data_IF_250562607500
#
_entry.id   IF_250562607500
#
_cell.length_a   1.000
_cell.length_b   1.000
_cell.length_c   1.000
_cell.angle_alpha   90.00
_cell.angle_beta   90.00
_cell.angle_gamma   90.00
#
_symmetry.space_group_name_H-M   'P 1'
#
loop_
_entity.id
_entity.type
_entity.pdbx_description
1 polymer ?
#
# COMPACT_ATOMS: atom_id res chain seq x y z
N UNK A 1 -15.73 -9.97 -18.79
CA UNK A 1 -15.04 -10.13 -17.59
C UNK A 1 -15.65 -11.65 -16.72
N UNK A 2 -14.57 -12.63 -17.29
CA UNK A 2 -14.92 -14.10 -16.37
C UNK A 2 -15.64 -14.01 -15.42
N UNK A 3 -16.72 -14.69 -15.17
CA UNK A 3 -17.58 -14.77 -14.24
C UNK A 3 -16.69 -15.64 -12.84
N UNK A 4 -16.15 -16.81 -13.42
CA UNK A 4 -14.81 -17.45 -12.40
C UNK A 4 -13.89 -17.79 -12.90
N UNK A 5 -12.85 -17.58 -11.98
CA UNK A 5 -11.36 -17.81 -12.53
C UNK A 5 -11.06 -19.35 -11.81
N UNK A 6 -10.19 -20.04 -12.27
CA UNK A 6 -9.88 -21.43 -11.94
C UNK A 6 -8.11 -21.37 -12.43
N UNK A 7 -7.46 -21.56 -10.63
CA UNK A 7 -5.87 -21.16 -10.51
C UNK A 7 -5.75 -23.05 -10.58
N UNK A 8 -4.69 -23.26 -11.51
CA UNK A 8 -4.46 -24.52 -11.24
C UNK A 8 -2.84 -25.03 -10.90
N UNK A 9 -2.11 -24.26 -11.12
CA UNK A 9 -1.32 -24.09 -10.47
C UNK A 9 0.11 -23.10 -10.44
N UNK A 10 1.29 -23.05 -10.19
CA UNK A 10 2.22 -21.95 -9.50
C UNK A 10 3.36 -22.82 -10.50
N UNK A 11 4.42 -21.64 -11.18
CA UNK A 11 5.68 -22.23 -11.64
C UNK A 11 5.51 -23.16 -12.56
N UNK A 12 4.75 -23.58 -13.85
CA UNK A 12 4.51 -24.39 -14.93
C UNK A 12 4.91 -24.15 -15.92
N UNK A 13 6.51 -23.82 -15.95
CA UNK A 13 7.42 -23.10 -17.27
C UNK A 13 7.23 -23.93 -18.38
N UNK A 14 6.53 -24.97 -18.54
CA UNK A 14 6.80 -26.59 -18.98
C UNK A 14 5.71 -26.12 -20.19
N UNK A 15 5.75 -25.85 -21.30
CA UNK A 15 4.77 -26.42 -22.32
C UNK A 15 5.34 -27.38 -22.75
N UNK A 16 4.99 -28.41 -22.59
CA UNK A 16 5.19 -30.36 -23.19
C UNK A 16 4.94 -30.28 -24.73
N UNK A 17 5.62 -30.66 -25.67
CA UNK A 17 5.37 -30.91 -27.14
C UNK A 17 5.19 -32.28 -27.00
N UNK A 18 4.01 -32.89 -27.71
CA UNK A 18 4.04 -33.98 -27.76
C UNK A 18 3.66 -34.29 -29.09
N UNK A 19 4.37 -35.37 -30.06
CA UNK A 19 3.79 -36.05 -31.47
C UNK A 19 2.35 -36.28 -31.53
N UNK A 20 1.59 -36.56 -30.64
CA UNK A 20 0.51 -36.77 -30.91
C UNK A 20 0.15 -36.65 -28.78
N UNK A 21 -1.36 -35.74 -28.48
CA UNK A 21 -1.79 -35.37 -27.40
C UNK A 21 -3.09 -35.17 -28.03
N UNK A 22 -4.30 -36.05 -27.10
CA UNK A 22 -5.90 -36.36 -27.70
C UNK A 22 -6.03 -36.40 -28.78
N UNK A 23 -5.33 -36.92 -29.85
CA UNK A 23 -5.79 -37.30 -31.25
C UNK A 23 -5.49 -35.53 -32.02
N UNK A 24 -4.67 -34.74 -31.53
CA UNK A 24 -4.06 -33.70 -32.35
C UNK A 24 -2.42 -33.84 -32.08
N UNK A 25 -1.95 -34.00 -33.60
CA UNK A 25 -0.55 -33.87 -34.44
C UNK A 25 0.02 -33.03 -33.76
N UNK A 26 1.28 -32.91 -32.94
CA UNK A 26 2.48 -32.50 -33.30
C UNK A 26 1.84 -31.26 -31.76
N UNK A 27 1.12 -31.72 -30.53
CA UNK A 27 0.47 -30.97 -29.72
C UNK A 27 1.54 -30.42 -28.91
N UNK A 28 0.96 -28.92 -28.12
CA UNK A 28 1.06 -28.33 -27.54
C UNK A 28 0.12 -27.96 -26.27
N UNK A 29 0.07 -29.07 -25.78
CA UNK A 29 -0.83 -28.97 -24.34
C UNK A 29 -0.54 -27.84 -23.41
N UNK A 30 -0.98 -26.83 -22.66
CA UNK A 30 -1.02 -25.82 -21.83
C UNK A 30 0.05 -25.25 -22.08
N UNK A 31 -0.17 -23.62 -21.37
CA UNK A 31 0.47 -22.82 -21.08
C UNK A 31 1.54 -22.00 -22.63
N UNK A 32 1.14 -22.38 -23.74
CA UNK A 32 1.71 -22.44 -24.74
C UNK A 32 1.07 -20.30 -25.56
N UNK A 33 0.58 -20.26 -24.48
CA UNK A 33 0.58 -18.35 -24.85
C UNK A 33 -0.12 -17.83 -24.46
N UNK A 34 -0.34 -16.58 -23.74
CA UNK A 34 -1.16 -15.41 -22.72
C UNK A 34 -2.74 -16.03 -22.94
N UNK A 35 -3.47 -16.54 -23.55
CA UNK A 35 -4.63 -16.63 -23.36
C UNK A 35 -5.41 -18.33 -22.98
N UNK A 36 -4.04 -18.99 -23.31
CA UNK A 36 -4.46 -20.54 -22.73
C UNK A 36 -3.33 -20.82 -21.21
N UNK A 37 -3.04 -19.94 -20.84
CA UNK A 37 -2.10 -20.12 -19.43
C UNK A 37 -2.87 -20.25 -18.57
N UNK A 38 -2.22 -21.10 -17.65
CA UNK A 38 -3.17 -21.41 -16.81
C UNK A 38 -2.15 -21.33 -15.35
N UNK A 39 -1.46 -21.15 -15.34
CA UNK A 39 -0.43 -20.01 -14.39
C UNK A 39 -0.80 -18.99 -13.81
N UNK A 40 -0.12 -18.76 -12.53
CA UNK A 40 -0.74 -17.34 -11.60
C UNK A 40 0.33 -16.58 -11.43
N UNK A 41 1.77 -17.44 -11.67
CA UNK A 41 2.99 -16.64 -11.48
C UNK A 41 3.35 -14.87 -12.18
N UNK A 42 4.04 -14.19 -11.88
CA UNK A 42 4.31 -13.14 -12.20
C UNK A 42 5.01 -13.21 -14.18
N UNK A 43 4.62 -12.65 -15.15
CA UNK A 43 5.71 -12.86 -16.14
C UNK A 43 5.92 -11.46 -16.46
N UNK A 44 6.67 -11.57 -17.29
CA UNK A 44 7.47 -10.28 -18.32
C UNK A 44 6.67 -9.98 -19.44
N UNK A 45 5.74 -10.93 -19.68
CA UNK A 45 5.06 -10.65 -21.27
C UNK A 45 3.60 -10.16 -20.81
N UNK A 46 2.78 -9.96 -21.75
CA UNK A 46 1.23 -9.28 -20.82
C UNK A 46 0.76 -8.77 -19.81
N UNK A 47 0.83 -10.77 -19.46
CA UNK A 47 0.29 -11.31 -18.05
C UNK A 47 0.59 -10.33 -16.57
N UNK A 48 1.58 -10.03 -16.87
CA UNK A 48 2.33 -9.25 -15.68
C UNK A 48 1.98 -9.82 -14.67
N UNK A 49 1.39 -9.44 -13.63
CA UNK A 49 1.35 -9.70 -12.07
C UNK A 49 -0.38 -9.72 -11.53
N UNK A 50 -1.52 -9.36 -13.14
CA UNK A 50 -2.45 -8.95 -12.96
C UNK A 50 -3.42 -10.51 -12.05
N UNK A 51 -3.03 -11.50 -12.38
CA UNK A 51 -4.02 -12.77 -11.83
C UNK A 51 -3.56 -12.57 -10.31
N UNK A 52 -2.44 -12.92 -10.31
CA UNK A 52 -1.63 -12.40 -8.60
C UNK A 52 -2.24 -12.04 -8.00
N UNK A 53 -2.35 -10.88 -8.59
CA UNK A 53 -3.26 -9.36 -7.43
C UNK A 53 -4.31 -9.52 -7.52
N UNK A 54 -4.96 -10.00 -8.21
CA UNK A 54 -6.42 -10.66 -8.20
C UNK A 54 -6.75 -11.76 -7.18
N UNK A 55 -5.92 -12.99 -7.78
CA UNK A 55 -5.91 -13.58 -6.26
C UNK A 55 -5.84 -13.40 -5.10
N UNK A 56 -4.53 -12.32 -4.73
CA UNK A 56 -4.68 -11.83 -3.36
C UNK A 56 -5.65 -11.20 -2.75
N UNK A 57 -5.97 -10.01 -3.63
CA UNK A 57 -7.21 -9.47 -3.31
C UNK A 57 -8.63 -10.01 -3.40
N UNK A 58 -8.91 -10.89 -3.95
CA UNK A 58 -10.07 -11.90 -3.44
C UNK A 58 -9.68 -12.76 -2.32
N UNK A 59 -8.34 -13.01 -2.18
CA UNK A 59 -8.16 -14.25 -0.60
C UNK A 59 -8.48 -13.02 0.61
N UNK A 60 -7.73 -11.79 0.25
CA UNK A 60 -7.95 -11.12 1.87
C UNK A 60 -9.49 -10.70 1.83
N UNK A 61 -10.64 -10.39 0.73
CA UNK A 61 -11.60 -10.47 1.17
C UNK A 61 -12.49 -11.46 1.53
N UNK A 62 -12.19 -12.83 1.48
CA UNK A 62 -12.67 -13.75 1.19
C UNK A 62 -12.21 -14.15 2.96
N UNK A 63 -11.22 -14.69 2.84
CA UNK A 63 -10.47 -15.26 4.22
C UNK A 63 -9.59 -13.75 5.21
N UNK A 64 -10.34 -12.67 4.90
CA UNK A 64 -9.41 -11.61 5.50
C UNK A 64 -7.94 -11.45 5.68
N UNK A 65 -7.58 -10.54 6.35
CA UNK A 65 -6.35 -10.35 6.75
C UNK A 65 -5.90 -9.63 7.84
N UNK A 66 -5.04 -9.83 8.90
CA UNK A 66 -4.35 -8.96 9.93
C UNK A 66 -4.60 -7.66 9.74
N UNK A 67 -5.60 -6.90 10.73
CA UNK A 67 -5.53 -5.72 10.50
C UNK A 67 -3.88 -5.12 10.92
N UNK A 68 -3.14 -3.93 10.38
CA UNK A 68 -2.34 -3.22 11.00
C UNK A 68 -2.21 -3.03 11.83
N UNK A 69 -1.07 -2.96 12.07
CA UNK A 69 -0.25 -2.47 13.71
C UNK A 69 -0.17 -0.73 13.72
N UNK A 70 -1.21 -0.52 15.02
CA UNK A 70 -1.43 1.14 14.90
C UNK A 70 0.08 1.77 15.57
N UNK A 71 -0.29 2.65 14.73
CA UNK A 71 1.13 3.50 14.58
C UNK A 71 1.02 4.33 15.96
N UNK A 72 2.59 4.33 16.67
CA UNK A 72 2.76 5.07 17.99
C UNK A 72 2.18 6.69 17.24
N UNK A 73 2.37 7.43 18.86
CA UNK A 73 1.94 8.60 18.70
C UNK A 73 2.77 9.14 17.93
N UNK A 74 2.32 10.60 16.96
CA UNK A 74 3.45 11.33 16.44
C UNK A 74 4.54 11.73 17.40
N UNK A 75 5.77 11.86 16.49
CA UNK A 75 7.01 12.05 17.01
C UNK A 75 8.16 13.06 15.94
N UNK A 76 8.44 14.22 16.28
CA UNK A 76 9.19 14.66 15.67
C UNK A 76 10.80 14.15 15.66
N UNK A 77 11.37 13.80 14.89
CA UNK A 77 12.52 12.90 14.58
C UNK A 77 13.54 13.97 14.07
N UNK A 78 14.37 14.76 15.08
CA UNK A 78 15.92 14.88 14.77
C UNK A 78 16.67 14.34 13.46
N UNK A 79 17.09 13.82 12.12
CA UNK A 79 17.47 13.08 11.91
C UNK A 79 18.92 13.16 11.28
N UNK A 80 19.40 14.30 12.20
CA UNK A 80 21.02 14.31 12.55
C UNK A 80 21.34 13.86 13.98
N UNK A 81 20.16 13.55 14.70
CA UNK A 81 20.15 13.44 15.87
C UNK A 81 22.07 12.26 16.02
N UNK A 82 22.62 11.65 17.00
CA UNK A 82 23.50 10.89 17.19
C UNK A 82 22.70 9.79 17.81
N UNK A 83 21.63 10.21 18.80
CA UNK A 83 20.24 8.96 19.23
C UNK A 83 19.48 8.10 18.48
N UNK A 84 19.34 7.06 18.55
CA UNK A 84 18.24 6.90 17.71
C UNK A 84 17.05 6.61 18.36
N UNK A 85 16.41 7.59 17.33
CA UNK A 85 15.07 8.51 17.77
C UNK A 85 13.99 7.61 17.51
N UNK A 86 14.14 6.41 16.82
CA UNK A 86 13.65 5.44 15.97
C UNK A 86 13.03 4.27 16.99
N UNK A 87 13.58 4.03 17.88
CA UNK A 87 13.19 3.32 19.12
C UNK A 87 11.79 2.66 19.07
N UNK A 88 11.14 3.33 19.77
CA UNK A 88 9.83 3.53 19.91
C UNK A 88 8.48 4.04 19.01
N UNK A 89 9.08 4.26 18.28
CA UNK A 89 8.32 4.19 16.64
C UNK A 89 7.88 3.08 15.83
N UNK A 90 6.25 3.12 15.88
CA UNK A 90 5.56 2.08 15.43
C UNK A 90 4.72 2.15 14.09
N UNK A 91 4.14 1.53 13.51
CA UNK A 91 4.67 0.31 13.19
C UNK A 91 6.17 0.14 13.01
N UNK A 92 6.54 -1.16 12.89
CA UNK A 92 7.62 -1.51 12.19
C UNK A 92 7.50 -2.30 10.82
N UNK A 93 7.54 -1.56 9.44
CA UNK A 93 6.96 -2.45 8.68
C UNK A 93 7.97 -3.31 7.66
N UNK A 94 8.04 -4.40 8.19
CA UNK A 94 9.14 -5.55 8.17
C UNK A 94 8.72 -5.85 6.53
N UNK A 95 10.24 -6.35 5.88
CA UNK A 95 10.62 -6.58 4.41
C UNK A 95 11.38 -7.89 4.98
N UNK A 96 11.26 -8.63 3.85
CA UNK A 96 11.88 -9.99 3.76
C UNK A 96 12.89 -9.46 3.33
N UNK A 97 14.51 -9.92 3.76
CA UNK A 97 15.87 -9.67 3.70
C UNK A 97 16.93 -11.00 2.28
N UNK A 98 17.41 -10.70 2.22
CA UNK A 98 18.39 -11.75 1.26
C UNK A 98 17.80 -11.85 0.28
N UNK A 99 16.85 -10.76 -0.67
CA UNK A 99 16.45 -10.46 -2.10
C UNK A 99 17.52 -9.97 -2.88
N UNK A 100 18.58 -9.74 -2.27
CA UNK A 100 19.72 -9.01 -3.28
C UNK A 100 20.75 -9.93 -3.85
N UNK A 101 20.57 -11.21 -3.68
CA UNK A 101 21.50 -12.22 -4.57
C UNK A 101 21.39 -12.27 -5.56
N UNK A 102 22.66 -12.17 -6.40
CA UNK A 102 22.66 -12.12 -7.69
C UNK A 102 22.21 -13.43 -8.48
N UNK A 103 21.53 -13.43 -9.46
CA UNK A 103 21.31 -14.48 -10.29
C UNK A 103 21.50 -15.18 -11.28
N UNK A 104 21.96 -16.04 -11.49
CA UNK A 104 22.94 -16.24 -12.98
C UNK A 104 22.49 -18.21 -12.98
N UNK A 105 22.11 -18.45 -14.12
CA UNK A 105 21.26 -19.60 -14.34
C UNK A 105 21.05 -19.61 -16.05
N UNK A 106 21.25 -21.31 -16.06
CA UNK A 106 20.99 -21.40 -17.64
C UNK A 106 19.71 -21.61 -18.00
N UNK A 107 19.01 -20.54 -18.88
CA UNK A 107 17.56 -21.00 -20.13
C UNK A 107 17.82 -22.42 -20.37
N UNK A 108 16.57 -21.89 -21.06
CA UNK A 108 16.66 -22.95 -22.20
C UNK A 108 17.24 -22.39 -23.43
N UNK A 109 17.88 -24.40 -24.40
CA UNK A 109 18.35 -24.31 -25.55
C UNK A 109 19.24 -23.01 -25.81
N UNK A 110 20.44 -22.43 -25.21
CA UNK A 110 21.44 -21.04 -25.87
C UNK A 110 20.47 -19.92 -24.78
N UNK A 111 19.84 -20.00 -24.08
CA UNK A 111 19.49 -18.83 -23.39
C UNK A 111 20.05 -18.84 -21.58
N UNK A 112 20.61 -17.43 -21.25
CA UNK A 112 21.09 -17.44 -19.91
C UNK A 112 20.32 -16.25 -19.47
N UNK A 113 20.35 -16.39 -18.30
CA UNK A 113 19.81 -15.63 -17.39
C UNK A 113 20.73 -14.89 -16.19
N UNK A 114 21.22 -14.23 -16.59
CA UNK A 114 21.70 -12.97 -15.34
C UNK A 114 20.94 -11.74 -14.84
N UNK A 115 21.10 -11.50 -13.76
CA UNK A 115 20.83 -10.43 -13.08
C UNK A 115 22.12 -10.07 -11.45
N UNK A 116 22.65 -9.19 -11.48
CA UNK A 116 23.82 -8.90 -10.64
C UNK A 116 23.24 -7.17 -9.92
N UNK A 117 22.14 -7.05 -10.24
CA UNK A 117 21.85 -5.58 -9.91
C UNK A 117 21.18 -5.14 -8.33
N UNK A 118 21.47 -6.35 -7.74
CA UNK A 118 21.17 -6.96 -6.20
C UNK A 118 21.85 -5.55 -5.28
N UNK A 119 21.41 -5.10 -4.43
CA UNK A 119 22.45 -4.01 -3.72
C UNK A 119 22.21 -3.70 -2.19
N UNK A 120 21.22 -2.68 -2.33
CA UNK A 120 20.69 -2.58 -0.71
C UNK A 120 19.45 -3.22 -0.62
N UNK A 121 19.66 -4.30 0.74
CA UNK A 121 18.94 -5.30 1.22
C UNK A 121 18.33 -4.85 2.45
N UNK A 122 17.07 -4.31 1.82
CA UNK A 122 15.81 -3.55 2.40
C UNK A 122 15.20 -4.84 3.22
N UNK A 123 15.68 -4.30 4.72
CA UNK A 123 14.89 -5.31 6.38
C UNK A 123 13.79 -4.27 6.30
N UNK A 124 13.07 -3.15 6.49
CA UNK A 124 11.97 -3.04 7.15
C UNK A 124 12.45 -1.01 6.89
N UNK A 125 11.30 -0.63 7.53
CA UNK A 125 10.73 1.08 7.55
C UNK A 125 10.51 1.03 8.74
N UNK A 126 9.95 2.55 9.24
CA UNK A 126 9.38 3.19 10.12
C UNK A 126 9.12 4.33 9.63
N UNK A 127 8.03 4.81 10.29
CA UNK A 127 7.18 6.28 9.54
C UNK A 127 6.80 6.90 10.70
N UNK A 128 7.37 8.02 10.85
CA UNK A 128 6.13 8.99 11.85
C UNK A 128 5.92 10.43 11.40
N UNK A 129 5.65 11.46 12.29
CA UNK A 129 4.90 12.55 11.97
C UNK A 129 4.82 13.84 13.07
N UNK A 130 4.92 15.36 12.84
CA UNK A 130 4.79 15.65 13.74
C UNK A 130 4.14 16.85 13.14
N UNK A 131 3.66 18.31 13.66
CA UNK A 131 2.83 18.83 13.12
C UNK A 131 2.54 19.66 11.34
N UNK A 132 4.33 19.51 11.31
CA UNK A 132 4.54 19.92 10.06
C UNK A 132 4.99 19.11 9.12
N UNK A 133 5.59 17.81 9.28
CA UNK A 133 6.77 17.06 8.51
C UNK A 133 6.02 15.74 8.92
N UNK A 134 6.49 14.68 7.67
CA UNK A 134 6.42 13.41 7.92
C UNK A 134 7.80 12.54 7.47
N UNK A 135 8.22 11.77 8.61
CA UNK A 135 9.38 11.45 8.49
C UNK A 135 9.53 10.00 8.14
N UNK A 136 10.33 9.54 7.16
CA UNK A 136 10.67 7.95 6.85
C UNK A 136 11.98 7.71 7.29
N UNK A 137 12.09 6.72 7.90
CA UNK A 137 13.33 5.97 7.61
C UNK A 137 13.13 4.05 6.94
N UNK A 138 14.16 3.77 6.33
CA UNK A 138 14.26 2.76 5.89
C UNK A 138 15.84 2.14 6.38
N UNK A 139 15.59 0.74 6.56
CA UNK A 139 16.93 -0.02 7.17
C UNK A 139 17.62 -0.82 6.26
N UNK A 140 18.65 -1.56 5.98
CA UNK A 140 19.21 -2.19 4.93
C UNK A 140 20.21 -3.32 5.66
N UNK A 141 20.17 -4.23 5.53
CA UNK A 141 20.43 -5.73 6.11
C UNK A 141 22.43 -5.09 6.53
N UNK A 142 22.88 -4.49 5.39
CA UNK A 142 23.96 -3.98 5.34
C UNK A 142 24.38 -2.75 5.05
N UNK A 143 25.41 -1.84 5.40
CA UNK A 143 25.51 -0.37 5.35
C UNK A 143 25.33 -0.22 3.88
N UNK A 144 24.21 0.82 3.46
CA UNK A 144 23.78 1.72 2.38
C UNK A 144 24.43 1.94 1.10
N UNK A 145 24.25 1.65 0.71
CA UNK A 145 25.91 2.06 -0.81
C UNK A 145 25.79 3.55 -1.08
N UNK A 146 26.71 4.12 -1.98
CA UNK A 146 26.84 5.27 -2.30
C UNK A 146 25.64 6.12 -3.14
N UNK A 147 25.17 7.25 -2.32
CA UNK A 147 24.14 7.84 -2.48
C UNK A 147 24.06 8.63 -4.32
N UNK A 148 25.01 8.73 -4.69
CA UNK A 148 25.71 8.81 -5.81
C UNK A 148 25.34 7.98 -7.37
N UNK A 149 24.96 7.02 -6.88
CA UNK A 149 24.59 6.35 -7.65
C UNK A 149 23.33 5.91 -8.03
N UNK A 150 22.74 5.53 -9.66
CA UNK A 150 21.81 6.11 -10.04
C UNK A 150 20.79 5.05 -9.09
N UNK A 151 18.95 5.52 -9.49
CA UNK A 151 18.00 4.57 -9.06
C UNK A 151 18.67 4.39 -7.51
N UNK A 152 19.11 5.12 -7.05
CA UNK A 152 19.92 4.70 -5.45
C UNK A 152 18.10 5.13 -4.50
N UNK A 153 17.90 4.33 -3.84
CA UNK A 153 17.00 4.15 -2.30
C UNK A 153 15.43 5.71 -2.65
N UNK A 154 15.29 4.63 -4.10
CA UNK A 154 14.29 5.32 -4.03
C UNK A 154 12.77 5.32 -3.61
N UNK A 155 12.02 6.27 -3.19
CA UNK A 155 10.82 6.24 -2.39
C UNK A 155 9.40 6.97 -2.91
N UNK A 156 8.58 5.99 -3.39
CA UNK A 156 7.31 6.11 -4.05
C UNK A 156 6.05 6.31 -2.53
N UNK A 157 5.87 7.24 -3.07
CA UNK A 157 4.54 7.88 -2.18
C UNK A 157 3.48 7.98 -2.57
N UNK A 158 2.26 7.26 -2.11
CA UNK A 158 1.08 7.91 -2.35
C UNK A 158 -0.21 7.54 -0.84
N UNK A 159 -0.92 9.46 -1.29
CA UNK A 159 -1.56 9.85 0.16
C UNK A 159 -2.69 9.76 -0.53
N UNK A 160 -3.19 8.94 0.60
CA UNK A 160 -4.89 8.64 0.43
C UNK A 160 -6.05 9.88 0.54
N UNK A 161 -6.33 9.65 -0.99
CA UNK A 161 -7.96 10.37 -1.06
C UNK A 161 -7.50 11.84 -2.09
N UNK A 162 -5.97 11.51 -2.51
CA UNK A 162 -5.28 12.52 -3.72
C UNK A 162 -6.37 12.48 -5.37
N UNK A 163 -6.51 12.97 -5.55
CA UNK A 163 -6.60 12.36 -7.25
C UNK A 163 -5.93 13.29 -8.10
N UNK A 164 -5.83 13.25 -9.47
CA UNK A 164 -4.61 13.78 -10.23
C UNK A 164 -3.56 12.37 -10.88
N UNK A 165 -2.93 12.99 -11.55
CA UNK A 165 -1.70 11.98 -12.27
C UNK A 165 -1.25 11.31 -11.32
N UNK A 166 -0.75 10.22 -11.80
CA UNK A 166 0.07 9.05 -11.07
C UNK A 166 1.09 8.42 -11.88
N UNK A 167 1.77 7.75 -11.09
CA UNK A 167 2.21 6.34 -12.13
C UNK A 167 2.17 5.31 -10.97
N UNK A 168 1.40 4.62 -11.71
CA UNK A 168 1.47 2.89 -11.13
C UNK A 168 0.98 3.32 -9.14
N UNK A 169 -0.30 4.36 -8.99
CA UNK A 169 -0.78 5.43 -8.21
C UNK A 169 0.12 5.90 -6.99
N UNK A 170 1.18 5.65 -7.65
CA UNK A 170 2.11 6.88 -6.83
C UNK A 170 2.20 8.38 -7.32
N UNK A 171 1.77 9.34 -6.40
CA UNK A 171 1.85 10.75 -6.66
C UNK A 171 3.13 11.13 -6.55
N UNK A 172 3.74 10.57 -6.08
CA UNK A 172 5.21 11.17 -5.61
C UNK A 172 6.54 10.55 -5.56
N UNK A 173 7.54 11.00 -6.00
CA UNK A 173 8.66 9.86 -5.82
C UNK A 173 9.98 11.41 -5.00
N UNK A 174 10.77 10.34 -4.69
CA UNK A 174 11.58 10.78 -3.89
C UNK A 174 13.03 10.27 -4.35
N UNK A 175 14.18 10.58 -4.88
CA UNK A 175 15.66 9.93 -4.96
C UNK A 175 15.27 9.35 -6.23
N UNK A 176 14.51 9.51 -7.17
CA UNK A 176 14.48 9.18 -8.77
C UNK A 176 15.47 9.44 -9.34
N UNK A 177 15.84 11.15 -9.09
CA UNK A 177 17.59 11.23 -9.47
C UNK A 177 18.38 11.43 -8.21
N UNK A 178 19.80 10.84 -8.32
CA UNK A 178 19.83 11.01 -7.13
C UNK A 178 20.39 12.11 -6.32
N UNK A 179 20.47 11.96 -4.74
CA UNK A 179 20.28 12.92 -4.22
C UNK A 179 21.89 13.98 -4.19
N UNK A 180 21.91 15.20 -3.91
CA UNK A 180 22.90 15.91 -3.86
C UNK A 180 23.05 16.27 -2.41
N UNK A 181 23.52 17.58 -1.50
CA UNK A 181 23.30 17.59 -0.15
C UNK A 181 21.74 17.96 0.12
N UNK A 182 20.59 17.47 -0.79
CA UNK A 182 19.30 16.97 -0.46
C UNK A 182 18.94 16.13 -1.26
N UNK A 183 17.83 15.42 -1.02
CA UNK A 183 17.08 14.76 -1.39
C UNK A 183 15.62 15.41 -2.53
N UNK A 184 15.38 14.96 -4.25
CA UNK A 184 14.81 15.48 -4.32
C UNK A 184 13.54 14.81 -4.38
N UNK A 185 12.28 15.55 -4.33
CA UNK A 185 10.92 15.25 -4.29
C UNK A 185 10.25 16.00 -5.49
N UNK A 186 9.85 14.89 -6.26
CA UNK A 186 8.75 15.21 -7.27
C UNK A 186 7.83 14.68 -7.05
N UNK A 187 6.31 15.58 -8.07
CA UNK A 187 5.36 14.73 -8.07
C UNK A 187 4.95 13.93 -9.63
N UNK A 188 4.49 13.27 -9.61
CA UNK A 188 3.58 12.63 -10.85
C UNK A 188 2.93 13.54 -11.82
N UNK A 189 3.18 13.67 -13.34
CA UNK A 189 2.03 14.34 -14.16
C UNK A 189 1.74 13.56 -14.88
N UNK A 190 1.87 12.02 -14.92
CA UNK A 190 1.00 10.48 -15.33
C UNK A 190 2.06 9.54 -15.98
N UNK A 191 1.77 8.86 -15.55
CA UNK A 191 3.21 7.87 -16.38
C UNK A 191 4.39 7.97 -15.60
N UNK A 192 5.58 7.48 -16.26
CA UNK A 192 6.68 8.07 -15.64
C UNK A 192 7.20 9.16 -16.05
N UNK A 193 6.87 10.31 -15.60
CA UNK A 193 6.94 11.21 -15.86
C UNK A 193 6.80 12.03 -14.78
N UNK A 194 7.64 13.39 -14.19
CA UNK A 194 8.01 13.94 -12.64
C UNK A 194 8.08 15.49 -13.21
N UNK A 195 7.66 15.55 -12.36
CA UNK A 195 7.70 17.39 -11.97
C UNK A 195 8.83 17.39 -10.57
N UNK A 196 9.55 18.08 -9.94
CA UNK A 196 10.39 18.60 -9.17
C UNK A 196 9.64 19.69 -8.34
N UNK A 197 9.26 19.41 -7.19
CA UNK A 197 8.20 19.74 -5.80
C UNK A 197 9.49 20.63 -5.29
N UNK A 198 10.04 20.15 -4.77
CA UNK A 198 11.36 20.78 -3.96
C UNK A 198 12.20 19.96 -3.76
N UNK A 199 13.16 20.50 -2.73
CA UNK A 199 14.25 19.56 -2.10
C UNK A 199 14.00 19.69 -0.19
N UNK A 200 14.49 18.18 0.18
CA UNK A 200 13.97 17.76 1.19
C UNK A 200 15.06 16.99 1.96
N UNK A 201 15.10 17.52 3.31
CA UNK A 201 16.11 16.95 4.22
C UNK A 201 16.52 15.38 3.89
N UNK A 202 17.75 14.96 3.78
CA UNK A 202 17.96 13.65 4.25
C UNK A 202 19.56 13.27 5.11
N UNK A 203 19.04 11.94 5.71
CA UNK A 203 20.78 11.82 6.60
C UNK A 203 20.87 10.03 6.30
N UNK A 204 21.81 9.80 6.04
CA UNK A 204 22.32 8.33 6.28
C UNK A 204 23.52 8.20 7.25
N UNK A 205 23.02 7.11 8.12
CA UNK A 205 24.48 6.59 8.71
C UNK A 205 24.14 4.96 9.28
N UNK A 206 25.34 4.18 8.69
CA UNK A 206 25.96 3.10 8.24
C UNK A 206 24.34 2.65 7.50
N UNK A 207 23.29 1.61 8.20
CA UNK A 207 22.23 1.04 7.53
C UNK A 207 20.87 1.84 7.38
N UNK A 208 20.92 3.01 7.66
CA UNK A 208 20.31 3.77 7.85
C UNK A 208 19.80 5.06 7.04
N UNK A 209 18.55 5.29 5.89
CA UNK A 209 18.31 6.18 5.58
C UNK A 209 17.25 6.62 6.24
N UNK A 210 16.97 8.28 6.14
CA UNK A 210 16.09 8.93 6.72
C UNK A 210 15.89 10.02 6.08
N UNK A 211 14.66 10.66 5.62
CA UNK A 211 14.25 11.75 4.81
C UNK A 211 12.88 12.45 5.69
N UNK A 212 12.97 13.48 6.00
CA UNK A 212 12.08 14.55 6.51
C UNK A 212 11.37 15.51 5.32
N UNK A 213 10.29 14.61 5.52
CA UNK A 213 9.31 15.32 4.22
C UNK A 213 8.27 16.24 4.76
N UNK A 214 8.01 17.91 4.07
CA UNK A 214 7.01 18.62 4.83
C UNK A 214 5.93 18.05 4.43
N UNK A 215 4.48 18.10 5.19
CA UNK A 215 3.74 17.42 4.80
C UNK A 215 2.87 18.25 3.98
N UNK A 216 2.86 19.72 3.65
CA UNK A 216 2.48 20.64 2.29
C UNK A 216 2.65 20.20 1.14
N UNK A 217 4.31 19.95 1.44
CA UNK A 217 4.67 19.25 -0.16
C UNK A 217 3.74 18.21 -1.05
N UNK A 218 3.42 16.93 0.29
CA UNK A 218 2.54 15.99 0.34
C UNK A 218 1.37 15.99 0.15
N UNK A 219 0.61 17.65 -0.14
CA UNK A 219 -0.14 17.57 -0.02
C UNK A 219 -1.33 17.61 0.87
N UNK A 220 -0.68 16.68 2.81
CA UNK A 220 -1.38 16.83 3.78
C UNK A 220 -1.94 18.07 4.30
N UNK A 221 -2.99 17.94 4.70
CA UNK A 221 -3.68 18.83 5.94
C UNK A 221 -3.92 18.23 7.08
N UNK A 222 -3.56 18.65 8.16
CA UNK A 222 -3.80 18.21 9.58
C UNK A 222 -3.05 16.90 10.01
N UNK A 223 -3.50 16.25 10.94
CA UNK A 223 -3.07 15.35 11.86
C UNK A 223 -3.60 14.01 11.11
N UNK A 224 -4.64 13.88 10.36
CA UNK A 224 -5.30 12.49 10.24
C UNK A 224 -4.85 12.38 8.85
N UNK A 225 -4.42 11.81 8.33
CA UNK A 225 -4.10 11.29 6.75
C UNK A 225 -3.49 9.61 7.11
N UNK A 226 -3.37 8.82 5.42
CA UNK A 226 -2.77 7.71 5.13
C UNK A 226 -2.15 8.22 3.97
N UNK A 227 -0.83 7.65 4.16
CA UNK A 227 0.28 7.28 3.60
C UNK A 227 0.39 6.00 2.85
N UNK A 228 0.29 5.68 2.04
CA UNK A 228 0.67 4.35 1.35
C UNK A 228 2.47 4.44 0.83
N UNK A 229 3.46 3.88 0.29
CA UNK A 229 4.59 3.84 0.57
C UNK A 229 5.15 2.44 0.28
N UNK A 230 6.43 2.76 -1.18
CA UNK A 230 6.89 1.77 -1.21
C UNK A 230 8.72 2.04 -1.37
N UNK A 231 9.26 1.61 -0.61
CA UNK A 231 11.26 1.71 -0.94
C UNK A 231 11.54 0.90 -2.30
N UNK A 232 12.56 1.48 -3.13
CA UNK A 232 13.12 0.35 -3.75
C UNK A 232 14.07 1.23 -3.90
N UNK A 233 14.92 0.05 -4.61
CA UNK A 233 16.76 0.22 -4.68
C UNK A 233 16.84 -0.38 -6.62
N UNK A 234 18.05 0.13 -6.89
CA UNK A 234 18.74 0.06 -8.23
C UNK A 234 17.23 -0.63 -9.33
N UNK A 235 16.29 -0.16 -9.35
CA UNK A 235 15.32 -0.32 -10.72
C UNK A 235 16.37 0.21 -12.15
N UNK A 236 16.63 -0.83 -12.84
CA UNK A 236 17.29 -0.89 -14.13
C UNK A 236 16.63 -0.01 -15.16
N UNK A 237 14.93 -0.14 -15.42
CA UNK A 237 13.96 -0.05 -16.18
C UNK A 237 13.15 1.59 -15.74
N UNK A 238 13.09 2.35 -16.05
CA UNK A 238 12.48 3.89 -15.96
C UNK A 238 10.89 3.19 -16.31
N UNK A 239 9.76 3.61 -15.70
CA UNK A 239 8.55 3.47 -15.70
C UNK A 239 7.87 2.04 -15.82
N UNK A 240 8.71 1.03 -15.91
CA UNK A 240 8.48 -0.28 -15.66
C UNK A 240 8.01 -0.95 -14.02
N UNK A 241 6.75 -0.72 -14.00
CA UNK A 241 6.60 -1.52 -12.61
C UNK A 241 6.94 -3.06 -12.86
N UNK A 242 7.00 -3.62 -13.24
CA UNK A 242 7.40 -5.18 -13.01
C UNK A 242 8.90 -5.11 -12.42
N UNK A 243 9.66 -3.91 -12.94
CA UNK A 243 10.94 -3.94 -12.30
C UNK A 243 11.01 -4.43 -10.35
N UNK A 244 9.97 -3.92 -9.94
CA UNK A 244 10.02 -4.27 -8.37
C UNK A 244 9.81 -6.20 -8.35
N UNK A 245 10.03 -6.95 -9.06
CA UNK A 245 10.03 -7.81 -8.87
C UNK A 245 11.43 -8.60 -9.16
N UNK A 246 12.23 -7.70 -10.15
CA UNK A 246 13.62 -8.41 -10.91
C UNK A 246 14.76 -7.31 -10.34
N UNK A 247 14.77 -6.80 -10.43
CA UNK A 247 15.86 -5.71 -10.16
C UNK A 247 15.75 -5.18 -8.77
N UNK A 248 17.21 -5.01 -8.72
CA UNK A 248 17.77 -4.33 -7.22
C UNK A 248 16.89 -5.11 -5.83
N UNK A 249 16.52 -4.45 -5.27
CA UNK A 249 15.64 -4.73 -4.07
C UNK A 249 14.23 -3.54 -3.86
N UNK A 250 13.20 -4.13 -3.46
CA UNK A 250 11.99 -3.49 -3.50
C UNK A 250 11.05 -3.84 -2.21
N UNK A 251 10.66 -3.11 -1.32
CA UNK A 251 10.13 -3.02 0.62
C UNK A 251 8.62 -2.21 0.31
N UNK A 252 7.60 -2.96 0.36
CA UNK A 252 7.66 -4.43 0.20
C UNK A 252 7.75 -5.19 -1.29
N UNK A 253 8.03 -6.37 -1.33
CA UNK A 253 8.22 -7.01 -2.90
C UNK A 253 7.15 -6.87 -3.58
N UNK A 254 7.68 -6.60 -4.45
CA UNK A 254 6.10 -6.65 -6.00
C UNK A 254 5.43 -5.31 -6.25
N UNK A 255 4.47 -5.35 -6.87
CA UNK A 255 3.81 -3.75 -6.38
C UNK A 255 2.94 -3.81 -4.91
N UNK A 256 3.51 -4.25 -3.99
CA UNK A 256 2.55 -4.34 -2.86
C UNK A 256 3.08 -2.56 -2.20
N UNK A 257 2.13 -2.22 -1.09
CA UNK A 257 2.85 -0.79 -0.63
C UNK A 257 2.13 -1.14 0.96
N UNK A 258 3.60 -0.55 1.67
CA UNK A 258 3.29 -0.55 2.87
C UNK A 258 2.20 0.95 3.54
N UNK A 259 1.40 0.38 4.48
CA UNK A 259 0.60 1.45 5.03
C UNK A 259 0.58 1.92 5.95
N UNK A 260 1.04 3.34 6.34
CA UNK A 260 1.06 4.36 7.34
C UNK A 260 -0.30 5.01 7.66
N UNK A 261 -1.18 4.72 8.82
CA UNK A 261 -2.36 5.72 9.34
C UNK A 261 -1.90 6.53 10.45
N UNK A 262 -1.99 7.46 10.49
CA UNK A 262 -1.41 8.67 11.13
C UNK A 262 -2.66 7.95 12.62
N UNK A 263 -3.70 8.04 12.60
CA UNK A 263 -4.43 7.81 13.91
C UNK A 263 -4.85 6.16 14.25
N UNK A 264 -5.58 6.05 15.33
CA UNK A 264 -6.18 5.39 15.68
C UNK A 264 -7.31 4.65 14.46
N UNK A 265 -7.56 3.68 13.43
CA UNK A 265 -8.14 3.20 12.83
C UNK A 265 -9.28 2.64 13.55
N UNK A 266 -9.40 1.82 14.58
CA UNK A 266 -9.96 1.09 15.63
C UNK A 266 -10.84 1.79 16.54
N UNK A 267 -10.66 2.95 16.60
CA UNK A 267 -11.51 4.09 17.72
C UNK A 267 -12.95 4.96 17.01
N UNK A 268 -12.90 4.95 15.67
CA UNK A 268 -13.66 5.49 14.92
C UNK A 268 -14.79 5.65 14.39
N UNK A 269 -15.70 3.91 15.04
CA UNK A 269 -17.20 3.56 14.87
C UNK A 269 -18.34 3.48 16.20
N UNK A 270 -17.46 3.16 17.34
CA UNK A 270 -18.58 2.89 18.60
C UNK A 270 -19.00 4.36 19.00
N UNK A 271 -18.21 5.54 19.13
CA UNK A 271 -18.70 6.92 19.83
C UNK A 271 -19.86 7.56 18.85
N UNK A 272 -19.57 7.58 17.94
CA UNK A 272 -20.57 8.03 17.02
C UNK A 272 -22.11 6.73 16.71
N UNK A 273 -21.76 6.24 17.05
CA UNK A 273 -23.17 5.12 16.77
C UNK A 273 -23.74 5.05 18.42
N UNK A 274 -23.20 5.28 19.38
CA UNK A 274 -23.81 5.11 20.92
C UNK A 274 -24.02 6.76 21.00
N UNK A 275 -23.56 8.07 20.60
CA UNK A 275 -24.40 9.24 20.72
C UNK A 275 -25.85 9.06 19.26
N UNK A 276 -25.54 8.59 18.66
CA UNK A 276 -26.99 8.46 17.20
C UNK A 276 -27.99 7.37 18.07
N UNK A 277 -28.03 6.32 18.87
CA UNK A 277 -28.83 5.89 19.45
C UNK A 277 -29.66 6.34 20.67
N UNK A 278 -28.40 7.02 21.37
CA UNK A 278 -29.06 7.91 22.48
C UNK A 278 -30.14 8.67 21.82
N UNK A 279 -29.09 9.76 21.05
CA UNK A 279 -29.98 10.61 20.89
C UNK A 279 -31.99 10.06 20.05
N UNK A 280 -31.40 9.01 19.34
CA UNK A 280 -33.14 8.74 18.87
C UNK A 280 -34.04 7.73 19.94
N UNK A 281 -33.46 7.17 20.62
CA UNK A 281 -34.11 6.60 21.91
C UNK A 281 -34.86 7.60 23.12
N UNK A 282 -34.25 9.14 23.43
CA UNK A 282 -34.50 9.88 23.79
C UNK A 282 -35.60 10.79 23.08
N UNK A 283 -35.50 10.75 21.65
CA UNK A 283 -36.52 11.73 20.92
C UNK A 283 -37.71 10.79 20.83
N UNK A 284 -37.87 9.35 21.09
CA UNK A 284 -38.65 8.26 20.79
C UNK A 284 -39.73 8.07 21.94
N UNK A 285 -39.21 8.21 23.14
CA UNK A 285 -39.65 8.69 24.25
C UNK A 285 -40.48 9.62 24.48
N UNK A 286 -39.77 10.94 23.85
CA UNK A 286 -40.81 12.39 24.27
C UNK A 286 -41.68 12.27 23.30
N UNK A 287 -41.54 11.43 22.01
CA UNK A 287 -43.15 11.20 21.13
C UNK A 287 -43.75 10.50 21.47
N UNK A 288 -43.89 9.04 21.97
CA UNK A 288 -44.49 7.86 23.16
C UNK A 288 -45.37 9.24 24.64
N UNK A 289 -44.77 10.17 25.17
CA UNK A 289 -45.14 11.04 26.10
C UNK A 289 -45.72 11.69 25.80
N UNK A 290 -45.27 12.67 24.60
CA UNK A 290 -46.33 13.33 24.35
C UNK A 290 -47.74 13.02 23.46
N UNK A 291 -47.40 11.85 22.92
CA UNK A 291 -48.85 10.78 22.08
C UNK A 291 -49.81 10.61 23.28
N UNK A 292 -48.71 9.95 23.88
CA UNK A 292 -49.75 9.36 25.46
C UNK A 292 -50.21 10.66 26.29
N UNK A 293 -50.06 11.79 26.70
CA UNK A 293 -50.61 12.76 27.30
C UNK A 293 -52.04 13.34 26.03
N UNK A 294 -51.65 13.43 24.90
CA UNK A 294 -52.46 13.52 24.07
C UNK A 294 -53.70 12.90 23.85
N UNK A 295 -53.29 11.45 23.87
CA UNK A 295 -54.28 10.32 23.50
C UNK A 295 -55.19 10.11 25.40
N UNK A 296 -54.80 10.45 26.63
CA UNK A 296 -55.04 10.26 27.78
C UNK A 296 -56.31 11.82 27.60
N UNK A 297 -55.60 12.74 27.09
CA UNK A 297 -56.55 14.13 27.20
C UNK A 297 -58.14 14.12 26.05
N UNK A 298 -57.61 13.60 25.29
CA UNK A 298 -59.10 12.98 24.46
C UNK A 298 -59.50 12.25 24.78
N UNK A 299 -59.42 11.03 25.75
CA UNK A 299 -60.39 10.45 26.19
C UNK A 299 -60.62 10.96 27.08
N UNK A 300 -60.66 11.50 28.00
CA UNK A 300 -61.39 12.45 29.52
C UNK A 300 -62.02 13.55 28.68
N UNK A 301 -61.70 13.84 27.49
CA UNK A 301 -62.98 14.99 27.22
C UNK A 301 -64.10 14.44 26.44
N UNK A 302 -63.56 12.97 26.20
CA UNK A 302 -65.05 11.93 25.76
C UNK A 302 -66.25 11.92 26.47
N UNK A 303 -65.61 10.83 27.61
CA UNK A 303 -65.82 10.69 28.40
C UNK A 303 -66.92 11.46 29.29
N UNK A 304 -66.29 13.03 29.59
CA UNK A 304 -67.19 14.34 30.02
C UNK A 304 -68.51 14.64 29.25
N UNK A 305 -68.06 14.25 28.11
CA UNK A 305 -69.31 14.77 27.21
C UNK A 305 -70.56 13.80 27.30
N UNK A 306 -70.55 12.11 27.57
CA UNK A 306 -71.44 11.28 27.91
C UNK A 306 -71.70 11.24 29.02
N UNK A 307 -71.87 12.13 29.86
CA UNK A 307 -72.67 12.37 31.38
C UNK A 307 -73.51 13.34 31.42
N UNK A 308 -73.41 13.96 29.99
CA UNK A 308 -74.77 15.28 30.26
C UNK A 308 -75.02 15.18 28.82
N UNK A 309 -76.06 14.13 29.10
CA UNK A 309 -77.25 13.92 28.36
C UNK A 309 -78.46 13.14 29.23
N UNK A 310 -78.34 12.84 30.00
CA UNK A 310 -79.89 12.57 30.69
C UNK A 310 -80.88 13.30 31.12
#
# INVERSE_FOLDING_TARGET
>A
DPEFIFITGWNEWRAGRYEEWMGVPNAFPDQFNDAYSRDIEPSKGELKDHYYYQLVSFVRRFKGVEKPEAASKGKTIDIYSEEDMWTDVKPYFASYGGNTLHRNNPGYLGYHYENTSGRNDIVGAKVTHDNDFVYFMVETKENISSSTDPAWMRLFIDVEGQKGPNWETFEYIINRVSPGEKAVLEKSNGGWNWEKVGDVEYSVKDNRLQIKVPKSMLGINGDKFVVNFKWSDNMQNDGDVMDFYVNGDAAPGGRFKFQYISYDAGRTSSARKIFATVAGCVLAIGLVLIGGIYFFKKKRNNTVKTEVNL
#
